data_IF_269613851144
#
_entry.id   IF_269613851144
#
_cell.length_a   1.000
_cell.length_b   1.000
_cell.length_c   1.000
_cell.angle_alpha   90.00
_cell.angle_beta   90.00
_cell.angle_gamma   90.00
#
_symmetry.space_group_name_H-M   'P 1'
#
loop_
_entity.id
_entity.type
_entity.pdbx_description
1 polymer ?
#
# COMPACT_ATOMS: atom_id res chain seq x y z
N UNK A 1 -12.92 20.42 -22.13
CA UNK A 1 -12.29 21.54 -21.38
C UNK A 1 -11.19 20.71 -20.25
N UNK A 2 -10.10 20.51 -19.64
CA UNK A 2 -9.24 20.17 -18.95
C UNK A 2 -9.84 20.37 -17.93
N UNK A 3 -10.20 19.11 -17.39
CA UNK A 3 -9.96 19.27 -15.28
C UNK A 3 -8.83 18.53 -15.17
N UNK A 4 -7.85 18.79 -15.14
CA UNK A 4 -6.40 18.75 -14.72
C UNK A 4 -6.22 18.43 -13.68
N UNK A 5 -6.64 16.82 -13.38
CA UNK A 5 -6.49 16.47 -11.94
C UNK A 5 -5.33 16.79 -11.69
N UNK A 6 -5.17 17.58 -10.31
CA UNK A 6 -4.08 17.56 -9.52
C UNK A 6 -3.04 16.35 -8.99
N UNK A 7 -2.71 15.68 -10.15
CA UNK A 7 -2.04 14.57 -9.37
C UNK A 7 -0.86 14.64 -9.26
N UNK A 8 -0.64 14.84 -8.19
CA UNK A 8 0.38 15.02 -6.90
C UNK A 8 1.06 13.63 -6.49
N UNK A 9 2.24 13.39 -7.34
CA UNK A 9 2.94 11.90 -7.02
C UNK A 9 3.44 12.24 -5.52
N UNK A 10 3.06 11.41 -4.61
CA UNK A 10 3.81 10.96 -2.91
C UNK A 10 4.90 10.82 -2.45
N UNK A 11 5.43 10.27 -3.86
CA UNK A 11 6.62 9.47 -3.94
C UNK A 11 7.77 9.94 -4.55
N UNK A 12 7.62 11.19 -5.29
CA UNK A 12 9.02 11.82 -5.81
C UNK A 12 8.26 13.67 -5.98
N UNK A 13 7.32 13.77 -5.36
CA UNK A 13 7.05 15.00 -4.97
C UNK A 13 6.46 16.32 -6.10
N UNK A 14 6.25 15.45 -7.25
CA UNK A 14 5.84 16.58 -8.70
C UNK A 14 4.80 16.19 -8.82
N UNK A 15 4.16 16.71 -9.78
CA UNK A 15 2.69 16.99 -10.47
C UNK A 15 2.88 16.73 -11.42
N UNK A 16 1.81 15.68 -12.14
CA UNK A 16 1.36 15.52 -13.62
C UNK A 16 1.33 13.60 -13.44
N UNK A 17 1.71 13.13 -12.36
CA UNK A 17 1.48 12.01 -12.44
C UNK A 17 0.83 11.31 -10.74
N UNK A 18 0.57 9.85 -10.76
CA UNK A 18 0.58 9.20 -9.25
C UNK A 18 1.75 8.39 -9.21
N UNK A 19 1.99 7.81 -8.10
CA UNK A 19 3.30 6.87 -7.25
C UNK A 19 2.96 5.67 -8.08
N UNK A 20 2.22 5.44 -8.50
CA UNK A 20 2.53 4.01 -9.06
C UNK A 20 2.76 4.27 -10.59
N UNK A 21 2.91 5.34 -11.53
CA UNK A 21 3.15 5.55 -12.73
C UNK A 21 4.66 6.84 -12.02
N UNK A 22 5.18 6.86 -11.12
CA UNK A 22 6.13 7.22 -10.84
C UNK A 22 7.95 6.35 -11.44
N UNK A 23 8.37 7.26 -12.44
CA UNK A 23 9.70 6.51 -12.78
C UNK A 23 10.80 6.64 -11.64
N UNK A 24 10.76 7.49 -10.97
CA UNK A 24 11.94 7.51 -9.65
C UNK A 24 11.58 6.41 -8.86
N UNK A 25 12.63 5.91 -8.81
CA UNK A 25 13.14 4.35 -7.61
C UNK A 25 13.07 5.11 -5.95
N UNK A 26 13.89 6.27 -5.71
CA UNK A 26 13.82 6.84 -4.60
C UNK A 26 12.59 7.91 -4.10
N UNK A 27 12.22 7.52 -3.01
CA UNK A 27 11.52 7.83 -1.98
C UNK A 27 11.44 9.26 -1.51
N UNK A 28 10.99 10.86 -2.09
CA UNK A 28 11.66 11.64 -1.75
C UNK A 28 11.17 11.83 -0.18
N UNK A 29 11.67 12.61 0.16
CA UNK A 29 11.26 12.89 1.86
C UNK A 29 9.82 13.62 1.60
N UNK A 30 8.71 13.12 1.82
CA UNK A 30 7.89 13.79 3.07
C UNK A 30 7.79 15.08 3.06
N UNK A 31 8.24 15.71 4.37
CA UNK A 31 8.48 17.05 4.49
C UNK A 31 9.07 18.12 3.43
N UNK A 32 10.07 17.79 2.99
CA UNK A 32 11.22 18.78 1.63
C UNK A 32 11.37 18.05 0.70
N UNK A 33 10.86 17.13 -0.07
CA UNK A 33 10.94 16.26 -1.47
C UNK A 33 12.02 16.30 -1.62
N UNK A 34 13.17 16.51 -0.79
CA UNK A 34 14.38 15.85 -1.28
C UNK A 34 14.25 14.25 -1.12
N UNK A 35 15.18 13.29 -1.83
CA UNK A 35 15.70 11.98 -2.02
C UNK A 35 17.10 12.17 -0.96
N UNK A 36 16.92 10.63 -0.80
CA UNK A 36 17.90 10.27 0.76
C UNK A 36 18.00 10.29 1.93
N UNK A 37 16.47 10.72 2.62
CA UNK A 37 16.13 10.64 3.33
C UNK A 37 14.64 10.84 3.73
N UNK A 38 13.69 9.84 5.13
CA UNK A 38 12.52 10.12 4.74
C UNK A 38 11.90 11.37 5.95
N UNK A 39 10.77 11.33 6.32
CA UNK A 39 10.59 12.62 7.24
C UNK A 39 10.64 12.39 8.25
N UNK A 40 11.00 10.90 9.10
CA UNK A 40 11.32 11.22 10.16
C UNK A 40 12.79 12.11 10.39
N UNK A 41 13.75 12.04 9.35
CA UNK A 41 15.06 12.34 9.52
C UNK A 41 15.44 13.79 8.46
N UNK A 42 14.60 14.30 8.85
CA UNK A 42 14.11 15.64 7.74
C UNK A 42 14.88 15.98 8.67
N UNK A 43 16.06 17.52 8.46
CA UNK A 43 16.20 18.40 9.28
C UNK A 43 15.79 19.80 9.45
N UNK A 44 14.49 19.77 8.18
CA UNK A 44 14.24 21.09 7.95
C UNK A 44 12.66 20.64 8.80
N UNK A 45 12.48 22.18 8.80
CA UNK A 45 10.76 22.53 10.26
C UNK A 45 10.09 21.98 9.23
N UNK A 46 8.85 21.09 9.67
CA UNK A 46 8.26 20.68 9.93
C UNK A 46 7.28 21.69 8.63
N UNK A 47 7.39 21.56 7.35
CA UNK A 47 5.89 22.74 6.61
C UNK A 47 4.60 21.64 7.37
N UNK A 48 4.19 23.17 7.59
CA UNK A 48 2.38 23.12 7.86
C UNK A 48 1.74 22.99 6.73
N UNK A 49 1.62 21.06 6.05
CA UNK A 49 0.81 21.09 4.82
C UNK A 49 -0.33 20.53 5.99
N UNK A 50 -1.78 20.95 5.72
CA UNK A 50 -3.09 20.40 5.83
C UNK A 50 -2.95 18.44 6.07
N UNK A 51 -2.77 18.42 7.69
CA UNK A 51 -3.05 16.88 7.39
C UNK A 51 -4.07 16.69 7.01
N UNK A 52 -3.46 15.99 5.87
CA UNK A 52 -5.22 15.25 4.81
C UNK A 52 -5.38 13.60 5.80
N UNK A 53 -6.39 13.15 6.34
CA UNK A 53 -6.16 11.90 6.87
C UNK A 53 -5.92 10.40 5.63
N UNK A 54 -5.18 9.80 5.93
CA UNK A 54 -4.71 8.83 5.03
C UNK A 54 -5.99 7.97 4.50
N UNK A 55 -6.79 8.19 5.25
CA UNK A 55 -8.09 6.82 4.72
C UNK A 55 -9.22 7.68 3.87
N UNK A 56 -9.99 9.08 4.56
CA UNK A 56 -10.40 9.91 3.61
C UNK A 56 -10.13 11.08 2.75
N UNK A 57 -8.62 11.43 2.61
CA UNK A 57 -7.98 12.18 2.23
C UNK A 57 -8.49 13.98 1.83
N UNK A 58 -9.79 13.90 3.14
CA UNK A 58 -10.08 15.35 3.97
C UNK A 58 -8.54 15.54 5.06
N UNK A 59 -8.73 16.94 4.62
CA UNK A 59 -8.01 17.97 5.80
C UNK A 59 -8.30 17.64 7.34
N UNK A 60 -7.67 18.16 8.52
CA UNK A 60 -8.19 18.43 10.16
C UNK A 60 -8.63 17.30 10.65
N UNK A 61 -7.84 16.16 10.19
CA UNK A 61 -7.83 14.96 11.27
C UNK A 61 -6.76 13.48 10.60
N UNK A 62 -6.09 12.87 11.39
CA UNK A 62 -5.20 12.11 11.16
C UNK A 62 -6.12 10.13 10.89
N UNK A 63 -5.32 9.47 10.22
CA UNK A 63 -6.57 8.11 9.83
C UNK A 63 -7.18 7.71 11.13
N UNK A 64 -6.63 7.85 11.65
CA UNK A 64 -6.74 7.06 13.44
C UNK A 64 -8.32 7.95 14.02
N UNK A 65 -8.76 9.11 13.67
CA UNK A 65 -9.67 10.24 14.17
C UNK A 65 -10.60 10.24 13.02
N UNK A 66 -10.33 9.52 12.00
CA UNK A 66 -11.59 9.53 11.13
C UNK A 66 -12.87 8.72 11.06
N UNK A 67 -13.50 9.42 11.22
CA UNK A 67 -14.85 9.28 11.59
C UNK A 67 -15.52 8.35 10.45
N UNK A 68 -14.90 8.50 8.79
CA UNK A 68 -15.04 8.06 7.69
C UNK A 68 -14.47 6.65 7.66
N UNK A 69 -14.12 6.01 8.60
CA UNK A 69 -13.39 4.88 8.31
C UNK A 69 -13.88 3.70 7.44
N UNK A 70 -14.93 4.04 6.99
CA UNK A 70 -16.25 3.22 6.09
C UNK A 70 -15.58 3.55 4.78
N UNK A 71 -15.53 4.60 4.51
CA UNK A 71 -14.91 5.14 3.14
C UNK A 71 -13.70 4.88 3.21
N UNK A 72 -12.71 4.20 3.81
CA UNK A 72 -11.52 3.35 3.16
C UNK A 72 -11.87 2.63 2.22
N UNK A 73 -11.35 3.08 1.32
CA UNK A 73 -11.16 1.92 -0.14
C UNK A 73 -10.25 0.93 0.53
N UNK A 74 -10.61 -0.18 0.00
CA UNK A 74 -9.74 -1.79 0.31
C UNK A 74 -8.53 -1.70 -0.77
N UNK A 75 -7.50 -2.01 0.25
CA UNK A 75 -5.75 -1.84 -0.65
C UNK A 75 -6.30 -3.31 -1.69
N UNK A 76 -6.92 -4.36 -1.35
CA UNK A 76 -6.93 -5.27 -2.50
C UNK A 76 -7.78 -4.99 -3.73
N UNK A 77 -8.75 -4.27 -3.72
CA UNK A 77 -9.77 -4.69 -4.33
C UNK A 77 -10.34 -3.06 -5.42
N UNK A 78 -10.08 -1.55 -3.95
CA UNK A 78 -9.97 -0.66 -4.76
C UNK A 78 -12.07 0.04 -4.34
N UNK A 79 -12.28 -1.54 -4.03
CA UNK A 79 -13.80 -0.63 -3.54
C UNK A 79 -13.65 -0.15 -2.18
N UNK A 80 -14.80 0.49 -2.12
CA UNK A 80 -15.76 1.11 -0.99
C UNK A 80 -16.31 0.62 0.25
N UNK A 81 -16.25 0.46 1.19
CA UNK A 81 -17.17 -0.05 2.37
C UNK A 81 -17.00 -1.32 3.39
N UNK A 82 -15.38 -1.73 2.76
CA UNK A 82 -14.92 -3.22 3.51
C UNK A 82 -13.16 -2.92 3.58
N UNK A 83 -12.76 -3.40 4.29
CA UNK A 83 -11.54 -3.36 4.70
C UNK A 83 -10.80 -4.26 3.57
N UNK A 84 -9.32 -4.72 3.70
CA UNK A 84 -8.68 -5.91 2.95
C UNK A 84 -9.00 -7.03 3.82
N UNK A 85 -9.00 -6.95 5.02
CA UNK A 85 -9.62 -8.12 5.49
C UNK A 85 -10.83 -8.84 5.49
N UNK A 86 -11.44 -8.11 5.10
CA UNK A 86 -13.05 -8.26 4.92
C UNK A 86 -13.71 -8.20 3.26
N UNK A 87 -12.66 -8.24 2.46
CA UNK A 87 -12.45 -8.09 0.82
C UNK A 87 -13.06 -9.40 0.03
N UNK A 88 -14.36 -9.99 -0.17
CA UNK A 88 -14.81 -10.89 -0.78
C UNK A 88 -14.44 -10.70 -2.38
N UNK A 89 -13.46 -9.86 -2.74
CA UNK A 89 -13.02 -9.64 -4.05
C UNK A 89 -11.12 -9.86 -4.13
N UNK A 90 -10.90 -10.21 -3.05
CA UNK A 90 -9.48 -10.52 -2.90
C UNK A 90 -9.46 -11.37 -4.04
N UNK A 91 -8.60 -11.16 -4.90
CA UNK A 91 -8.12 -12.54 -5.73
C UNK A 91 -6.59 -13.46 -5.58
N UNK A 92 -7.22 -14.53 -5.53
CA UNK A 92 -6.26 -15.28 -5.01
C UNK A 92 -5.06 -15.38 -5.93
N UNK A 93 -3.52 -14.78 -5.87
CA UNK A 93 -2.45 -14.45 -6.36
C UNK A 93 -2.12 -16.05 -7.05
N UNK A 94 -2.18 -17.16 -6.51
CA UNK A 94 -1.94 -18.29 -6.70
C UNK A 94 -2.47 -19.13 -8.22
N UNK A 95 -4.03 -18.58 -8.38
CA UNK A 95 -5.00 -19.44 -9.55
C UNK A 95 -5.38 -18.14 -9.77
N UNK A 96 -5.49 -17.36 -9.55
CA UNK A 96 -6.12 -15.93 -9.96
C UNK A 96 -7.73 -15.54 -10.22
N UNK A 97 -8.46 -16.59 -9.21
CA UNK A 97 -9.76 -16.48 -9.36
C UNK A 97 -10.40 -15.66 -7.96
N UNK A 98 -11.58 -14.75 -7.75
CA UNK A 98 -11.55 -14.02 -6.90
C UNK A 98 -12.47 -15.16 -5.86
N UNK A 99 -12.45 -14.39 -4.38
CA UNK A 99 -13.22 -15.52 -3.03
C UNK A 99 -12.46 -15.98 -2.18
N UNK A 100 -11.56 -16.20 -2.40
CA UNK A 100 -10.14 -16.62 -1.10
C UNK A 100 -9.03 -16.58 -1.39
N UNK A 101 -8.58 -16.41 -0.24
CA UNK A 101 -6.95 -16.07 -0.17
C UNK A 101 -6.22 -17.27 -0.82
N UNK A 102 -4.70 -17.15 -1.43
CA UNK A 102 -3.89 -18.13 -1.82
C UNK A 102 -3.85 -19.24 -0.61
N UNK A 103 -3.96 -19.05 0.09
CA UNK A 103 -3.62 -20.09 1.18
C UNK A 103 -4.73 -20.68 1.71
N UNK A 104 -6.05 -20.93 0.98
CA UNK A 104 -7.18 -21.38 0.76
C UNK A 104 -7.24 -21.99 -0.45
N UNK A 105 -6.42 -21.91 -1.66
CA UNK A 105 -6.36 -22.13 -2.97
C UNK A 105 -6.38 -23.48 -2.94
N UNK A 106 -7.68 -24.39 -4.07
CA UNK A 106 -7.46 -25.84 -3.92
C UNK A 106 -6.71 -26.02 -4.86
N UNK A 107 -6.62 -25.12 -5.72
CA UNK A 107 -6.05 -25.70 -7.38
C UNK A 107 -4.29 -25.36 -6.99
N UNK A 108 -3.86 -24.48 -5.98
CA UNK A 108 -2.54 -24.77 -5.74
C UNK A 108 -1.88 -25.87 -5.19
N UNK A 109 -1.73 -26.66 -5.87
CA UNK A 109 -0.74 -28.02 -5.75
C UNK A 109 0.27 -27.94 -5.22
N UNK A 110 1.09 -26.56 -4.99
CA UNK A 110 2.41 -26.51 -4.55
C UNK A 110 2.80 -25.30 -3.82
N UNK A 111 2.86 -25.21 -2.37
CA UNK A 111 2.69 -24.15 -1.43
C UNK A 111 4.36 -24.20 -1.40
N UNK A 112 4.46 -23.04 -2.15
CA UNK A 112 6.03 -21.89 -2.13
C UNK A 112 6.22 -21.32 -1.12
N UNK A 113 7.38 -21.71 -0.16
CA UNK A 113 7.44 -20.77 1.00
C UNK A 113 8.21 -19.61 0.69
N UNK A 114 7.68 -18.34 1.16
CA UNK A 114 7.86 -17.00 1.23
C UNK A 114 9.56 -16.41 1.43
N UNK A 115 9.62 -17.66 2.44
CA UNK A 115 10.75 -16.96 3.01
C UNK A 115 12.33 -17.83 2.60
N UNK A 116 12.15 -19.39 1.67
CA UNK A 116 13.41 -19.98 1.35
C UNK A 116 12.90 -20.29 0.06
N UNK A 117 11.89 -20.01 -0.74
CA UNK A 117 11.01 -20.59 -1.93
C UNK A 117 11.13 -21.85 -2.38
N UNK A 118 11.52 -23.20 -1.04
CA UNK A 118 11.03 -24.26 -1.42
C UNK A 118 9.98 -24.46 -1.69
N UNK A 119 9.55 -25.84 -2.04
CA UNK A 119 7.74 -26.18 -2.16
C UNK A 119 7.41 -26.83 -1.22
N UNK A 120 6.28 -27.08 -0.51
CA UNK A 120 6.20 -28.26 0.57
C UNK A 120 6.13 -27.71 2.02
N UNK A 121 6.30 -26.38 2.22
CA UNK A 121 5.12 -25.92 3.52
C UNK A 121 5.22 -24.59 3.42
N UNK A 122 4.41 -23.88 4.60
CA UNK A 122 4.30 -22.42 4.07
C UNK A 122 5.46 -21.47 5.20
N UNK A 123 5.54 -20.54 5.23
CA UNK A 123 6.67 -19.65 5.29
C UNK A 123 6.76 -19.79 6.98
N UNK A 124 5.13 -19.65 7.77
CA UNK A 124 5.14 -20.36 9.23
C UNK A 124 5.93 -21.40 9.97
N UNK A 125 5.76 -22.70 8.54
CA UNK A 125 6.94 -23.49 8.94
C UNK A 125 8.02 -23.88 8.33
N UNK A 126 8.71 -22.64 7.85
CA UNK A 126 10.14 -23.06 7.45
C UNK A 126 10.85 -22.85 8.76
N UNK A 127 11.46 -23.78 8.61
CA UNK A 127 12.68 -23.87 9.91
C UNK A 127 14.34 -23.37 9.40
N UNK A 128 14.08 -22.87 7.66
CA UNK A 128 15.11 -22.07 7.04
C UNK A 128 14.59 -20.80 7.75
N UNK A 129 16.14 -20.48 9.15
CA UNK A 129 16.08 -19.02 9.26
C UNK A 129 16.16 -17.94 8.19
N UNK A 130 15.82 -16.92 7.80
CA UNK A 130 15.83 -16.35 6.88
C UNK A 130 17.40 -15.42 7.10
N UNK A 131 18.36 -15.76 5.89
CA UNK A 131 19.15 -14.72 6.47
C UNK A 131 18.66 -13.66 5.58
N UNK A 132 18.66 -12.37 6.93
CA UNK A 132 18.74 -10.97 6.60
C UNK A 132 19.86 -10.64 5.41
#
# INVERSE_FOLDING_TARGET
MDMSTNLFCYRCGEQGHIARDCEQTEDACYNCHRSGHISRDCKEPKKEREQCCYNCGKAGHVARDCDHANEQKCYSCGGFGHIQKLCDKVKCYRCGEIGHVAVQCSKATEVNCYNCGKTGHLARECTIEASA
#
